data_IF_919262332919
#
_entry.id   IF_919262332919
#
_cell.length_a   1.000
_cell.length_b   1.000
_cell.length_c   1.000
_cell.angle_alpha   90.00
_cell.angle_beta   90.00
_cell.angle_gamma   90.00
#
_symmetry.space_group_name_H-M   'P 1'
#
loop_
_entity.id
_entity.type
_entity.pdbx_description
1 polymer ?
#
# COMPACT_ATOMS: atom_id res chain seq x y z
N UNK A 1 -11.71 13.21 -0.86
CA UNK A 1 -10.73 13.47 -1.95
C UNK A 1 -9.77 12.23 -1.71
N UNK A 2 -9.52 11.75 -0.32
CA UNK A 2 -8.77 10.34 0.11
C UNK A 2 -9.29 9.36 -0.76
N UNK A 3 -10.49 9.14 -0.60
CA UNK A 3 -11.14 7.64 -0.35
C UNK A 3 -10.97 7.73 -2.66
N UNK A 4 -11.29 8.90 -3.32
CA UNK A 4 -11.20 8.54 -4.96
C UNK A 4 -10.13 8.29 -5.16
N UNK A 5 -9.01 9.19 -4.57
CA UNK A 5 -7.17 8.97 -5.01
C UNK A 5 -7.14 7.55 -4.50
N UNK A 6 -7.66 6.54 -3.46
CA UNK A 6 -7.35 5.44 -3.30
C UNK A 6 -8.07 4.51 -4.20
N UNK A 7 -9.27 4.64 -4.50
CA UNK A 7 -10.39 4.18 -5.92
C UNK A 7 -9.33 4.05 -7.26
N UNK A 8 -8.95 5.29 -7.50
CA UNK A 8 -8.23 5.71 -8.41
C UNK A 8 -7.05 4.85 -8.91
N UNK A 9 -6.35 4.71 -7.96
CA UNK A 9 -4.77 4.24 -7.33
C UNK A 9 -5.18 2.57 -7.87
N UNK A 10 -6.13 2.02 -7.07
CA UNK A 10 -6.64 0.43 -7.60
C UNK A 10 -7.16 -0.03 -8.11
N UNK A 11 -7.85 1.63 -9.45
CA UNK A 11 -8.39 0.94 -10.42
C UNK A 11 -7.35 0.53 -10.97
N UNK A 12 -6.14 1.91 -11.52
CA UNK A 12 -4.99 2.01 -12.13
C UNK A 12 -3.98 0.84 -11.78
N UNK A 13 -3.66 0.42 -10.84
CA UNK A 13 -2.81 -0.96 -10.52
C UNK A 13 -3.55 -2.18 -11.40
N UNK A 14 -4.83 -2.26 -11.25
CA UNK A 14 -5.52 -3.53 -11.90
C UNK A 14 -5.93 -3.12 -13.50
N UNK A 15 -5.67 -2.17 -14.19
CA UNK A 15 -6.21 -1.98 -15.51
C UNK A 15 -4.70 -2.12 -16.04
N UNK A 16 -3.56 -1.21 -15.08
CA UNK A 16 -2.57 -1.37 -15.93
C UNK A 16 -1.54 -1.98 -15.46
N UNK A 17 -1.39 -3.21 -14.45
CA UNK A 17 -0.70 -4.18 -13.77
C UNK A 17 -0.30 -4.55 -14.65
N UNK A 18 1.13 -5.11 -14.79
CA UNK A 18 2.25 -5.93 -15.21
C UNK A 18 1.88 -7.21 -15.38
N UNK A 19 1.42 -7.94 -14.58
CA UNK A 19 0.88 -9.33 -14.40
C UNK A 19 -0.82 -8.51 -13.09
N UNK A 20 -1.30 -10.13 -13.19
CA UNK A 20 -2.87 -9.83 -11.89
C UNK A 20 -1.73 -9.88 -11.08
N UNK A 21 -2.39 -8.57 -9.97
CA UNK A 21 -2.05 -8.36 -8.83
C UNK A 21 -2.48 -10.08 -7.32
N UNK A 22 -1.90 -10.36 -6.95
CA UNK A 22 -2.26 -11.52 -5.99
C UNK A 22 -2.56 -10.62 -4.65
N UNK A 23 -3.77 -11.09 -4.15
CA UNK A 23 -4.26 -10.57 -2.95
C UNK A 23 -4.71 -11.77 -2.39
N UNK A 24 -5.04 -11.14 -0.81
CA UNK A 24 -5.36 -12.88 0.02
C UNK A 24 -6.84 -12.16 0.35
N UNK A 25 -7.46 -13.03 1.15
CA UNK A 25 -8.97 -12.59 1.66
C UNK A 25 -8.38 -11.64 2.62
N UNK A 26 -9.52 -10.81 2.75
CA UNK A 26 -9.39 -9.65 3.90
C UNK A 26 -8.76 -10.13 5.11
N UNK A 27 -9.48 -11.43 5.25
CA UNK A 27 -9.48 -12.46 6.42
C UNK A 27 -8.33 -12.83 7.02
N UNK A 28 -7.59 -13.39 5.74
CA UNK A 28 -6.22 -13.74 5.52
C UNK A 28 -5.42 -13.12 6.85
N UNK A 29 -4.56 -13.83 7.41
CA UNK A 29 -3.34 -13.04 8.64
C UNK A 29 -2.29 -12.71 7.63
N UNK A 30 -2.16 -12.97 6.35
CA UNK A 30 -0.68 -13.07 6.13
C UNK A 30 -0.53 -12.35 4.97
N UNK A 31 0.78 -11.20 4.66
CA UNK A 31 0.78 -10.28 3.91
C UNK A 31 1.81 -11.12 2.46
N UNK A 32 0.92 -11.15 1.43
CA UNK A 32 1.64 -11.29 -0.12
C UNK A 32 2.89 -10.41 -0.29
N UNK A 33 4.08 -10.91 -1.37
CA UNK A 33 4.30 -10.01 -1.87
C UNK A 33 4.16 -8.55 -2.65
N UNK A 34 2.72 -8.85 -2.75
CA UNK A 34 2.14 -7.64 -3.93
C UNK A 34 1.68 -6.83 -2.97
N UNK A 35 0.67 -7.46 -1.97
CA UNK A 35 0.60 -6.78 -0.70
C UNK A 35 1.51 -5.99 0.42
N UNK A 36 2.38 -6.15 0.48
CA UNK A 36 3.98 -5.78 0.71
C UNK A 36 4.62 -4.31 -0.14
N UNK A 37 4.66 -5.01 -1.37
CA UNK A 37 4.88 -3.94 -2.24
C UNK A 37 3.97 -2.79 -2.72
N UNK A 38 2.61 -3.10 -2.21
CA UNK A 38 2.20 -1.62 -2.28
C UNK A 38 1.78 -0.70 -1.38
N UNK A 39 1.67 -1.40 -0.54
CA UNK A 39 2.27 -0.79 1.16
C UNK A 39 3.40 0.07 1.22
N UNK A 40 4.38 -0.52 0.66
CA UNK A 40 5.80 -0.06 0.76
C UNK A 40 6.04 1.23 -0.34
N UNK A 41 5.72 0.74 -1.16
CA UNK A 41 5.01 1.96 -2.37
C UNK A 41 4.56 3.39 -1.42
N UNK A 42 3.19 2.74 -0.83
CA UNK A 42 2.51 4.28 -0.31
C UNK A 42 3.32 5.19 0.68
N UNK A 43 4.24 4.07 1.15
CA UNK A 43 4.51 4.90 2.61
C UNK A 43 6.27 5.46 2.01
N UNK A 44 6.77 5.10 0.81
CA UNK A 44 7.67 5.74 0.31
C UNK A 44 6.80 6.76 -0.11
N UNK A 45 5.79 6.58 -1.31
CA UNK A 45 5.26 7.75 -1.97
C UNK A 45 4.96 8.65 -0.97
N UNK A 46 4.33 8.51 0.26
CA UNK A 46 4.46 9.78 1.26
C UNK A 46 5.46 10.35 2.24
N UNK A 47 6.51 9.92 2.10
CA UNK A 47 8.02 10.20 2.75
C UNK A 47 8.63 11.11 1.88
N UNK A 48 8.00 11.99 0.98
CA UNK A 48 8.60 12.57 -0.20
C UNK A 48 9.57 12.12 -0.99
N UNK A 49 9.88 10.28 -0.98
CA UNK A 49 11.06 10.04 -1.79
C UNK A 49 10.31 9.26 -3.32
N UNK A 50 9.80 10.55 -4.02
CA UNK A 50 9.37 10.39 -5.47
C UNK A 50 9.74 9.37 -6.57
N UNK A 51 11.23 9.03 -6.41
CA UNK A 51 11.91 8.94 -7.53
C UNK A 51 11.89 7.26 -6.55
N UNK A 52 12.27 7.10 -5.66
CA UNK A 52 12.08 5.72 -5.31
C UNK A 52 10.28 4.80 -5.14
N UNK A 53 9.42 5.72 -4.85
CA UNK A 53 8.50 5.17 -5.26
C UNK A 53 7.87 5.23 -6.66
N UNK A 54 8.41 5.63 -7.47
CA UNK A 54 8.40 5.30 -8.89
C UNK A 54 8.73 4.21 -9.25
N UNK A 55 10.24 4.15 -9.09
CA UNK A 55 10.87 2.60 -9.18
C UNK A 55 10.30 1.32 -8.48
N UNK A 56 9.72 1.72 -7.67
CA UNK A 56 8.52 0.47 -6.48
C UNK A 56 7.02 0.33 -7.71
N UNK A 57 6.96 1.37 -8.04
CA UNK A 57 5.27 1.39 -8.48
C UNK A 57 5.63 0.56 -10.39
N UNK A 58 7.05 0.42 -10.82
CA UNK A 58 7.22 -0.26 -12.06
C UNK A 58 7.00 -1.75 -11.46
N UNK A 59 7.10 -2.14 -10.03
CA UNK A 59 7.03 -3.43 -9.60
C UNK A 59 5.48 -4.48 -10.11
N UNK A 60 4.55 -3.12 -9.70
CA UNK A 60 3.17 -3.26 -9.91
C UNK A 60 2.04 -3.05 -11.29
N UNK A 61 2.90 -2.07 -11.69
CA UNK A 61 2.03 -1.41 -13.09
C UNK A 61 3.47 -1.01 -14.09
N UNK A 62 2.77 -0.96 -15.17
CA UNK A 62 3.50 -0.41 -16.17
C UNK A 62 4.51 1.04 -16.09
N UNK A 63 5.61 0.91 -16.94
CA UNK A 63 6.74 2.37 -16.41
C UNK A 63 6.11 3.27 -16.86
N UNK A 64 5.04 3.07 -17.89
CA UNK A 64 4.72 4.39 -18.24
C UNK A 64 3.52 5.63 -17.69
N UNK A 65 2.87 4.40 -16.80
CA UNK A 65 1.66 4.57 -15.53
C UNK A 65 2.55 5.00 -14.40
N UNK A 66 3.61 4.70 -13.41
CA UNK A 66 4.14 4.84 -12.69
C UNK A 66 4.03 6.07 -12.22
N UNK A 67 4.38 7.04 -12.73
CA UNK A 67 4.30 8.68 -12.42
C UNK A 67 3.21 8.77 -11.90
N UNK A 68 1.98 8.51 -12.70
CA UNK A 68 0.50 8.84 -12.40
C UNK A 68 0.17 8.06 -10.93
N UNK A 69 0.36 6.98 -10.86
CA UNK A 69 0.22 6.35 -9.52
C UNK A 69 1.19 6.62 -8.40
N UNK A 70 2.36 7.14 -8.11
CA UNK A 70 3.47 7.90 -7.44
C UNK A 70 2.50 8.96 -6.48
N UNK A 71 1.83 9.97 -7.56
CA UNK A 71 1.00 10.63 -7.33
C UNK A 71 0.01 10.94 -6.29
N UNK A 72 -0.85 9.56 -6.37
CA UNK A 72 -1.81 9.02 -6.06
C UNK A 72 -1.64 8.72 -5.19
N UNK A 73 -0.28 7.66 -5.01
CA UNK A 73 0.32 7.23 -3.98
C UNK A 73 0.66 8.09 -2.64
N UNK A 74 1.15 9.08 -3.01
CA UNK A 74 1.53 10.35 -1.88
C UNK A 74 0.01 10.77 -0.98
N UNK A 75 -0.89 10.89 -2.09
CA UNK A 75 -1.96 11.52 -1.91
C UNK A 75 -2.81 10.59 -0.73
N UNK A 76 -2.65 9.48 -0.87
CA UNK A 76 -3.29 8.37 -0.06
C UNK A 76 -2.61 8.55 1.32
N UNK A 77 -1.27 7.64 1.18
CA UNK A 77 -0.76 8.12 2.62
C UNK A 77 -0.29 9.24 3.11
N UNK A 78 -0.30 10.08 2.96
CA UNK A 78 -0.78 11.54 3.50
C UNK A 78 -1.71 11.75 4.08
N UNK A 79 -3.32 11.19 3.68
CA UNK A 79 -4.46 11.08 4.18
C UNK A 79 -4.48 9.57 5.08
N UNK A 80 -3.65 8.25 5.12
CA UNK A 80 -3.01 7.61 6.03
C UNK A 80 -3.02 8.13 7.03
N UNK A 81 -1.84 9.36 7.01
CA UNK A 81 -1.09 9.40 8.36
C UNK A 81 -1.83 10.61 8.36
N UNK A 82 -3.19 11.24 7.89
CA UNK A 82 -3.75 12.33 8.52
C UNK A 82 -4.99 11.61 9.63
N UNK A 83 -4.81 10.68 9.08
CA UNK A 83 -6.18 9.53 10.31
C UNK A 83 -5.36 9.27 11.26
N UNK A 84 -4.32 8.60 10.94
CA UNK A 84 -4.07 8.17 12.15
C UNK A 84 -3.54 8.83 13.03
N UNK A 85 -3.07 9.86 13.06
CA UNK A 85 -3.24 11.25 14.02
C UNK A 85 -4.38 11.71 14.54
N UNK A 86 -5.65 11.48 13.69
CA UNK A 86 -6.97 11.73 14.38
C UNK A 86 -7.89 10.47 15.13
N UNK A 87 -7.46 9.51 15.16
CA UNK A 87 -7.57 8.25 15.55
C UNK A 87 -7.18 8.12 17.03
N UNK A 88 -8.71 7.82 17.94
CA UNK A 88 -8.34 7.68 19.29
C UNK A 88 -7.47 7.12 19.32
N UNK A 89 -6.75 7.10 20.56
CA UNK A 89 -5.49 6.50 20.73
C UNK A 89 -5.87 4.69 21.81
N UNK A 90 -6.63 4.08 21.57
CA UNK A 90 -7.23 2.83 21.93
C UNK A 90 -6.78 1.67 20.81
N UNK A 91 -5.56 1.50 20.62
CA UNK A 91 -5.21 0.55 20.31
C UNK A 91 -4.72 -0.63 21.37
N UNK A 92 -5.23 -1.15 22.43
CA UNK A 92 -4.56 -2.29 22.75
C UNK A 92 -3.73 -2.92 21.82
N UNK A 93 -2.71 -3.57 22.38
CA UNK A 93 -1.83 -4.25 21.65
C UNK A 93 -2.43 -5.92 22.26
N UNK A 94 -3.03 -6.24 21.09
CA UNK A 94 -3.08 -7.61 21.68
C UNK A 94 -1.98 -8.28 20.63
N UNK A 95 -1.20 -8.59 22.09
CA UNK A 95 0.30 -9.04 22.17
C UNK A 95 -0.20 -10.53 21.74
N UNK A 96 -0.24 -11.15 19.92
CA UNK A 96 0.34 -12.30 19.48
C UNK A 96 0.84 -13.03 19.58
N UNK A 97 0.57 -14.21 20.47
CA UNK A 97 1.50 -15.40 21.43
C UNK A 97 2.13 -15.96 20.22
N UNK A 98 4.08 -16.13 19.62
CA UNK A 98 4.55 -16.28 19.03
C UNK A 98 4.24 -17.74 18.69
N UNK A 99 3.77 -18.40 17.52
CA UNK A 99 3.91 -19.60 16.98
C UNK A 99 4.95 -20.40 17.23
N UNK A 100 5.16 -21.33 18.23
CA UNK A 100 6.76 -21.91 18.40
C UNK A 100 6.78 -22.94 16.88
N UNK A 101 7.86 -22.62 16.09
CA UNK A 101 8.08 -23.01 14.94
C UNK A 101 8.43 -24.90 15.48
N UNK A 102 7.58 -25.75 15.00
CA UNK A 102 8.22 -27.36 15.33
C UNK A 102 9.35 -27.42 13.97
N UNK A 103 10.26 -27.69 14.80
CA UNK A 103 11.43 -28.42 13.57
C UNK A 103 11.12 -29.44 13.42
#
# INVERSE_FOLDING_TARGET
KALKSFEDLCSLCTRHGRRPLMRHSVQCKCLGADESCFANFIATAATGEREDAMLIATLLVRPDVAPLIASLAADVGHAFMRMRLSAPRDIETHSHDLPKTLH
#
